data_IF_668081637300
#
_entry.id   IF_668081637300
#
_cell.length_a   1.000
_cell.length_b   1.000
_cell.length_c   1.000
_cell.angle_alpha   90.00
_cell.angle_beta   90.00
_cell.angle_gamma   90.00
#
_symmetry.space_group_name_H-M   'P 1'
#
loop_
_entity.id
_entity.type
_entity.pdbx_description
1 polymer ?
#
# COMPACT_ATOMS: atom_id res chain seq x y z
N UNK A 1 -0.64 -3.15 13.78
CA UNK A 1 -1.92 -3.57 12.77
C UNK A 1 -1.50 -4.55 11.45
N UNK A 2 -2.71 -5.40 11.04
CA UNK A 2 -2.40 -6.16 10.19
C UNK A 2 -3.31 -5.62 8.91
N UNK A 3 -3.37 -4.18 8.20
CA UNK A 3 -4.43 -3.73 7.09
C UNK A 3 -5.39 -5.22 6.36
N UNK A 4 -4.36 -5.59 5.55
CA UNK A 4 -5.24 -6.70 4.67
C UNK A 4 -6.38 -7.43 5.49
N UNK A 5 -5.95 -7.62 6.97
CA UNK A 5 -6.70 -8.58 8.01
C UNK A 5 -8.01 -7.77 8.13
N UNK A 6 -7.52 -6.43 8.66
CA UNK A 6 -8.99 -5.76 8.83
C UNK A 6 -9.90 -5.39 8.17
N UNK A 7 -9.56 -5.12 6.94
CA UNK A 7 -10.41 -4.51 5.74
C UNK A 7 -11.11 -6.20 5.79
N UNK A 8 -10.74 -7.41 5.41
CA UNK A 8 -11.66 -8.43 5.24
C UNK A 8 -12.53 -8.98 6.31
N UNK A 9 -11.76 -8.71 7.62
CA UNK A 9 -12.97 -7.98 8.80
C UNK A 9 -14.19 -7.55 8.83
N UNK A 10 -14.08 -6.42 8.48
CA UNK A 10 -14.80 -5.23 8.24
C UNK A 10 -15.85 -5.78 7.09
N UNK A 11 -15.54 -6.18 6.18
CA UNK A 11 -15.93 -6.11 4.56
C UNK A 11 -16.90 -7.96 4.94
N UNK A 12 -16.39 -8.44 6.29
CA UNK A 12 -17.75 -10.13 6.42
C UNK A 12 -18.15 -9.12 7.39
N UNK A 13 -19.92 -8.68 6.22
CA UNK A 13 -20.75 -8.69 6.98
C UNK A 13 -22.01 -8.75 6.10
N UNK A 14 -23.68 -9.39 6.86
CA UNK A 14 -24.52 -9.89 5.94
C UNK A 14 -25.08 -9.12 5.10
N UNK A 15 -24.94 -7.81 5.00
CA UNK A 15 -25.42 -6.74 4.12
C UNK A 15 -24.43 -5.86 2.98
N UNK A 16 -23.02 -6.82 3.29
CA UNK A 16 -22.25 -6.43 2.44
C UNK A 16 -21.86 -7.71 1.28
N UNK A 17 -22.36 -7.42 0.04
CA UNK A 17 -22.26 -8.32 -1.50
C UNK A 17 -20.79 -7.67 -2.03
N UNK A 18 -19.75 -8.52 -1.59
CA UNK A 18 -18.24 -8.44 -2.28
C UNK A 18 -18.04 -8.81 -3.86
N UNK A 19 -17.81 -8.01 -4.78
CA UNK A 19 -17.39 -8.78 -6.45
C UNK A 19 -15.93 -8.59 -6.22
N UNK A 20 -15.14 -9.47 -6.18
CA UNK A 20 -13.83 -9.37 -6.61
C UNK A 20 -13.29 -9.70 -8.05
N UNK A 21 -12.26 -9.16 -8.59
CA UNK A 21 -11.68 -9.75 -9.97
C UNK A 21 -12.48 -9.12 -10.91
N UNK A 22 -13.45 -7.95 -10.54
CA UNK A 22 -13.99 -7.32 -10.97
C UNK A 22 -13.71 -5.37 -11.27
N UNK A 23 -13.35 -4.85 -12.04
CA UNK A 23 -12.58 -3.60 -12.09
C UNK A 23 -13.98 -2.46 -12.86
N UNK A 24 -14.74 -1.81 -12.06
CA UNK A 24 -15.42 -0.52 -12.84
C UNK A 24 -14.52 0.65 -13.63
N UNK A 25 -15.12 0.36 -14.69
CA UNK A 25 -14.31 1.39 -15.43
C UNK A 25 -15.34 2.35 -16.62
N UNK A 26 -16.69 2.37 -16.11
CA UNK A 26 -17.77 3.14 -16.42
C UNK A 26 -18.48 3.47 -15.48
N UNK A 27 -19.13 4.52 -15.01
CA UNK A 27 -20.46 5.35 -13.84
C UNK A 27 -21.05 6.32 -15.07
N UNK A 28 -22.25 5.63 -15.20
CA UNK A 28 -23.24 6.73 -15.73
C UNK A 28 -24.88 6.61 -14.91
N UNK A 29 -25.14 7.92 -14.80
CA UNK A 29 -26.15 8.26 -13.99
C UNK A 29 -27.46 8.59 -15.14
N UNK A 30 -28.57 7.79 -14.71
CA UNK A 30 -29.86 7.85 -15.37
C UNK A 30 -30.54 8.57 -14.86
N UNK A 31 -30.92 9.81 -15.06
CA UNK A 31 -31.80 11.15 -14.78
C UNK A 31 -33.31 10.43 -14.76
N UNK A 32 -33.54 9.64 -15.35
CA UNK A 32 -35.35 9.15 -15.52
C UNK A 32 -35.60 8.04 -15.02
N UNK A 33 -34.58 6.62 -14.29
CA UNK A 33 -34.43 5.95 -13.34
C UNK A 33 -33.78 6.44 -12.05
N UNK A 34 -33.19 7.45 -11.62
CA UNK A 34 -32.26 8.30 -11.21
C UNK A 34 -31.71 7.39 -10.10
N UNK A 35 -31.04 6.51 -11.29
CA UNK A 35 -30.10 5.23 -10.20
C UNK A 35 -28.69 5.79 -11.29
N UNK A 36 -27.41 5.43 -10.59
CA UNK A 36 -26.37 5.06 -10.82
C UNK A 36 -26.10 3.81 -11.73
N UNK A 37 -25.59 3.39 -12.84
CA UNK A 37 -25.24 2.18 -13.64
C UNK A 37 -23.43 2.22 -13.70
N UNK A 38 -22.75 1.26 -12.63
CA UNK A 38 -21.15 1.17 -12.74
C UNK A 38 -21.07 0.01 -13.48
N UNK A 39 -20.01 -0.25 -14.80
CA UNK A 39 -19.88 -1.24 -15.84
C UNK A 39 -18.18 -1.52 -15.98
N UNK A 40 -18.09 -3.13 -16.73
CA UNK A 40 -16.90 -2.74 -16.86
C UNK A 40 -16.48 -3.28 -18.54
N UNK A 41 -15.59 -4.04 -18.96
CA UNK A 41 -15.70 -4.41 -20.41
C UNK A 41 -16.73 -5.77 -20.74
N UNK A 42 -17.40 -6.11 -19.82
CA UNK A 42 -18.53 -7.42 -19.81
C UNK A 42 -19.95 -6.85 -20.05
N UNK A 43 -19.68 -5.91 -19.48
CA UNK A 43 -21.08 -4.81 -18.51
C UNK A 43 -21.52 -4.48 -17.55
N UNK A 44 -23.02 -4.25 -17.49
CA UNK A 44 -22.89 -3.96 -15.92
C UNK A 44 -22.86 -4.75 -14.47
N UNK A 45 -22.05 -4.09 -14.31
CA UNK A 45 -21.78 -4.90 -12.90
C UNK A 45 -22.37 -4.50 -11.28
N UNK A 46 -23.45 -3.53 -11.28
CA UNK A 46 -24.07 -3.08 -10.48
C UNK A 46 -25.05 -1.74 -11.32
N UNK A 47 -26.47 -1.56 -10.47
CA UNK A 47 -27.38 -0.27 -10.27
C UNK A 47 -27.62 0.22 -8.98
N UNK A 48 -27.23 1.11 -8.54
CA UNK A 48 -28.05 1.72 -7.50
C UNK A 48 -28.10 3.31 -7.40
N UNK A 49 -29.13 3.70 -6.31
CA UNK A 49 -29.31 4.92 -6.42
C UNK A 49 -28.22 5.74 -6.02
N UNK A 50 -27.69 5.03 -4.90
CA UNK A 50 -26.28 6.22 -4.57
C UNK A 50 -24.88 5.33 -5.13
N UNK A 51 -23.73 5.84 -5.06
CA UNK A 51 -22.57 5.22 -5.37
C UNK A 51 -21.58 6.10 -4.23
N UNK A 52 -20.57 5.13 -4.05
CA UNK A 52 -19.30 5.57 -2.94
C UNK A 52 -18.17 5.73 -3.69
N UNK A 53 -17.42 6.11 -4.15
CA UNK A 53 -16.34 6.24 -4.78
C UNK A 53 -15.16 6.11 -3.89
N UNK A 54 -14.70 4.89 -3.31
CA UNK A 54 -13.60 4.35 -2.84
C UNK A 54 -12.07 4.01 -3.72
N UNK A 55 -12.21 3.95 -4.27
CA UNK A 55 -11.13 4.15 -5.21
C UNK A 55 -9.76 4.57 -5.56
N UNK A 56 -9.41 4.87 -4.27
CA UNK A 56 -7.81 6.31 -3.93
C UNK A 56 -7.68 7.03 -5.57
N UNK A 57 -6.70 6.90 -6.07
CA UNK A 57 -6.24 7.75 -6.99
C UNK A 57 -6.73 7.36 -8.38
N UNK A 58 -7.20 6.00 -8.39
CA UNK A 58 -7.97 6.01 -9.42
C UNK A 58 -9.07 6.43 -9.78
N UNK A 59 -10.31 7.15 -8.56
CA UNK A 59 -11.43 7.57 -8.29
C UNK A 59 -11.36 8.61 -9.41
N UNK A 60 -10.00 9.36 -9.89
CA UNK A 60 -9.84 10.52 -11.04
C UNK A 60 -10.11 10.17 -12.74
N UNK A 61 -10.61 8.45 -12.86
CA UNK A 61 -11.15 7.81 -14.00
C UNK A 61 -12.15 8.00 -14.35
N UNK A 62 -12.98 8.39 -13.64
CA UNK A 62 -14.63 8.88 -14.17
C UNK A 62 -14.98 10.53 -14.56
N UNK A 63 -15.51 10.48 -15.31
CA UNK A 63 -16.21 12.10 -16.02
C UNK A 63 -16.48 12.78 -14.48
N UNK A 64 -17.38 12.25 -13.56
CA UNK A 64 -17.91 13.09 -12.58
C UNK A 64 -16.87 13.44 -11.66
N UNK A 65 -15.80 12.62 -11.20
CA UNK A 65 -14.78 13.32 -10.29
C UNK A 65 -13.11 13.42 -11.20
N UNK A 66 -13.22 13.09 -12.06
CA UNK A 66 -12.04 13.44 -13.03
C UNK A 66 -11.30 15.21 -12.61
N UNK A 67 -11.98 16.16 -12.29
CA UNK A 67 -12.04 17.59 -12.18
C UNK A 67 -11.25 17.56 -10.41
N UNK A 68 -10.96 16.39 -9.94
CA UNK A 68 -10.62 16.37 -8.74
C UNK A 68 -9.07 16.12 -9.11
N UNK A 69 -8.43 17.64 -7.40
CA UNK A 69 -6.91 17.33 -7.86
C UNK A 69 -5.93 16.30 -7.06
N UNK A 70 -6.06 14.63 -7.31
CA UNK A 70 -5.70 14.00 -7.17
C UNK A 70 -4.44 13.82 -7.20
N UNK A 71 -3.51 13.05 -6.83
CA UNK A 71 -2.00 12.78 -7.01
C UNK A 71 -1.75 11.45 -6.08
N UNK A 72 -1.33 10.48 -7.47
CA UNK A 72 -0.97 9.20 -7.45
C UNK A 72 0.07 9.35 -6.52
N UNK A 73 0.31 8.52 -5.07
CA UNK A 73 1.94 8.54 -4.22
C UNK A 73 2.08 6.97 -4.43
N UNK A 74 3.36 6.79 -4.82
CA UNK A 74 3.99 5.42 -4.33
C UNK A 74 4.48 5.81 -3.15
N UNK A 75 4.34 4.68 -2.34
CA UNK A 75 5.06 4.05 -1.04
C UNK A 75 5.41 2.77 -1.51
N UNK A 76 6.92 2.52 -0.99
CA UNK A 76 7.30 1.26 -0.79
C UNK A 76 7.62 0.47 0.71
N UNK A 77 6.93 -0.58 0.99
CA UNK A 77 7.02 -1.34 2.53
C UNK A 77 8.21 -2.15 2.00
N UNK A 78 9.37 -2.55 2.65
CA UNK A 78 10.09 -3.34 3.05
C UNK A 78 10.08 -4.15 4.42
N UNK A 79 10.20 -5.85 4.40
CA UNK A 79 10.21 -6.44 5.84
C UNK A 79 11.65 -6.66 6.06
N UNK A 80 11.91 -7.01 6.80
CA UNK A 80 13.39 -7.05 7.26
C UNK A 80 13.21 -8.28 8.46
N UNK A 81 14.33 -9.05 8.95
CA UNK A 81 14.02 -9.58 9.99
C UNK A 81 14.43 -8.95 11.42
N UNK A 82 13.41 -8.86 12.35
CA UNK A 82 14.17 -8.54 13.70
C UNK A 82 15.70 -8.75 13.93
N UNK A 83 16.34 -7.72 14.79
CA UNK A 83 17.22 -7.80 15.24
C UNK A 83 16.88 -7.85 16.86
N UNK A 84 17.54 -8.39 18.14
CA UNK A 84 17.39 -8.67 19.18
C UNK A 84 17.50 -6.72 19.71
N UNK A 85 18.20 -5.77 19.15
CA UNK A 85 17.52 -4.36 19.63
C UNK A 85 16.83 -4.26 18.94
N UNK A 86 16.00 -5.03 18.05
CA UNK A 86 14.76 -4.07 17.05
C UNK A 86 13.70 -4.41 17.62
N UNK A 87 13.88 -5.76 18.77
CA UNK A 87 12.68 -6.68 18.99
C UNK A 87 12.27 -5.77 20.30
N UNK A 88 12.71 -4.87 20.80
CA UNK A 88 12.45 -4.00 22.07
C UNK A 88 12.17 -3.37 21.57
N UNK A 89 11.67 -2.83 20.66
CA UNK A 89 11.40 -1.56 20.63
C UNK A 89 9.72 -1.74 20.69
N UNK A 90 9.04 -0.38 21.24
CA UNK A 90 7.75 -0.90 21.68
C UNK A 90 6.92 0.27 21.06
N UNK A 91 7.23 1.21 20.26
CA UNK A 91 6.22 2.20 19.90
C UNK A 91 7.07 2.41 18.39
N UNK A 92 6.26 3.04 17.57
CA UNK A 92 6.54 3.52 16.24
C UNK A 92 7.52 4.45 16.04
N UNK A 93 8.50 4.78 15.20
CA UNK A 93 9.44 5.42 15.18
C UNK A 93 9.44 6.26 13.96
N UNK A 94 9.41 7.39 13.72
CA UNK A 94 8.85 8.52 12.47
C UNK A 94 10.02 9.35 12.42
N UNK A 95 10.09 9.11 11.16
CA UNK A 95 11.57 10.24 10.94
C UNK A 95 10.85 10.48 9.27
N UNK A 96 12.29 11.16 8.20
CA UNK A 96 11.80 10.76 6.85
C UNK A 96 11.03 9.49 6.58
N UNK A 97 10.80 8.69 7.04
CA UNK A 97 10.29 7.24 7.46
C UNK A 97 9.67 6.84 8.26
N UNK A 98 9.23 5.37 8.61
CA UNK A 98 8.81 4.76 9.69
C UNK A 98 9.40 3.68 9.77
N UNK A 99 9.55 3.28 10.98
CA UNK A 99 9.59 1.59 11.73
C UNK A 99 8.58 1.32 12.82
N UNK A 100 8.15 0.25 12.28
CA UNK A 100 7.00 -0.95 12.72
C UNK A 100 7.87 -1.77 14.23
N UNK A 101 6.97 -1.59 15.31
CA UNK A 101 7.74 -2.97 16.48
C UNK A 101 7.76 -4.40 15.97
N UNK A 102 6.27 -4.24 15.42
CA UNK A 102 5.95 -5.63 14.90
C UNK A 102 6.21 -6.26 13.42
N UNK A 103 7.24 -6.93 13.52
CA UNK A 103 8.08 -7.72 12.40
C UNK A 103 8.81 -6.05 11.45
N UNK A 104 10.37 -6.23 11.66
CA UNK A 104 10.82 -5.21 11.61
C UNK A 104 10.38 -4.65 9.67
N UNK A 105 9.37 -3.98 9.58
CA UNK A 105 9.07 -3.37 8.52
C UNK A 105 9.33 -1.91 8.52
N UNK A 106 10.17 -1.85 7.71
CA UNK A 106 11.00 -0.37 7.45
C UNK A 106 10.56 -0.38 6.33
N UNK A 107 9.91 1.27 6.05
CA UNK A 107 9.43 1.99 5.18
C UNK A 107 10.64 3.37 4.62
N UNK A 108 10.91 2.96 3.87
CA UNK A 108 11.86 3.37 3.20
C UNK A 108 10.65 4.69 2.23
N UNK A 109 10.38 6.00 2.18
CA UNK A 109 10.51 6.75 1.00
C UNK A 109 10.93 6.87 -0.22
N UNK A 110 10.90 6.21 -1.27
CA UNK A 110 11.76 6.33 -2.08
C UNK A 110 11.50 7.88 -3.25
N UNK A 111 12.41 8.45 -3.49
CA UNK A 111 11.61 9.30 -4.81
C UNK A 111 11.82 8.92 -5.97
N UNK A 112 10.65 9.61 -7.11
CA UNK A 112 10.21 8.62 -7.97
C UNK A 112 10.64 8.28 -9.06
N UNK A 113 12.44 8.57 -8.94
CA UNK A 113 13.52 7.80 -10.24
C UNK A 113 14.08 6.91 -10.29
N UNK A 114 14.16 6.17 -9.16
CA UNK A 114 15.17 4.56 -9.44
C UNK A 114 14.32 3.60 -9.79
N UNK A 115 14.48 3.12 -10.48
CA UNK A 115 13.53 1.45 -11.07
C UNK A 115 15.22 0.48 -10.87
N UNK A 116 15.32 0.62 -9.84
CA UNK A 116 16.27 0.06 -9.17
C UNK A 116 15.83 -1.43 -8.62
N UNK A 117 16.27 -2.74 -9.18
CA UNK A 117 15.72 -4.27 -8.02
C UNK A 117 16.08 -3.54 -6.95
N UNK A 118 15.00 -4.46 -6.05
CA UNK A 118 15.60 -4.13 -4.36
C UNK A 118 16.01 -5.59 -3.95
N UNK A 119 17.49 -5.18 -3.65
CA UNK A 119 18.78 -6.29 -3.13
C UNK A 119 18.19 -5.38 -1.47
N UNK A 120 18.97 -6.27 -0.91
CA UNK A 120 19.57 -5.95 1.11
C UNK A 120 20.68 -4.90 0.79
N UNK A 121 21.17 -4.64 -0.33
CA UNK A 121 22.34 -3.85 -0.31
C UNK A 121 21.50 -2.54 -0.38
N UNK A 122 20.24 -2.21 -1.04
CA UNK A 122 19.29 -0.82 -1.87
C UNK A 122 18.81 -0.87 -0.29
N UNK A 123 18.14 -1.39 0.24
CA UNK A 123 17.39 -1.10 1.54
C UNK A 123 18.50 -0.69 2.44
N UNK A 124 19.50 -1.50 3.41
CA UNK A 124 20.17 -0.85 3.83
C UNK A 124 20.96 0.58 3.85
N UNK A 125 20.93 0.73 2.69
CA UNK A 125 21.29 2.32 2.03
C UNK A 125 20.31 3.44 2.05
N UNK A 126 19.38 2.75 1.93
CA UNK A 126 18.00 3.33 2.05
C UNK A 126 17.71 4.28 3.85
N UNK A 127 17.94 3.21 4.27
CA UNK A 127 17.59 3.07 5.67
C UNK A 127 19.02 4.18 6.53
N UNK A 128 19.93 3.95 6.10
CA UNK A 128 21.11 5.04 6.46
C UNK A 128 20.80 6.44 5.50
N UNK A 129 20.37 6.57 4.51
CA UNK A 129 20.00 8.36 4.39
C UNK A 129 18.82 8.65 4.83
N UNK A 130 17.66 7.51 5.24
CA UNK A 130 16.44 8.41 6.43
C UNK A 130 17.02 8.49 7.41
N UNK A 131 17.68 7.85 8.13
CA UNK A 131 18.02 7.67 9.58
C UNK A 131 19.94 8.07 9.97
N UNK A 132 20.48 8.93 9.20
CA UNK A 132 21.92 9.81 9.87
C UNK A 132 22.36 9.05 10.93
N UNK A 133 21.47 9.58 11.99
CA UNK A 133 21.85 9.96 13.47
C UNK A 133 21.92 8.29 13.90
N UNK A 134 21.75 7.17 13.09
CA UNK A 134 21.34 6.27 13.80
C UNK A 134 22.99 5.31 13.11
N UNK A 135 23.87 5.73 13.65
CA UNK A 135 25.39 5.06 13.08
C UNK A 135 25.84 3.99 12.44
N UNK A 136 24.67 2.77 14.19
CA UNK A 136 25.09 1.43 14.32
C UNK A 136 23.88 0.69 13.54
N UNK A 137 23.42 1.03 12.63
CA UNK A 137 22.51 0.24 11.89
C UNK A 137 23.00 -1.50 11.96
N UNK A 138 22.26 -2.57 12.52
CA UNK A 138 22.55 -3.51 12.19
C UNK A 138 22.63 -3.75 11.12
N UNK A 139 23.42 -4.43 10.18
CA UNK A 139 23.52 -5.66 9.10
C UNK A 139 22.90 -6.80 8.86
N UNK A 140 21.70 -7.05 9.54
CA UNK A 140 21.16 -7.99 9.71
C UNK A 140 21.52 -9.01 8.30
N UNK A 141 22.71 -9.35 7.85
CA UNK A 141 22.46 -10.73 7.06
C UNK A 141 24.15 -10.71 6.53
N UNK A 142 25.63 -11.04 7.14
CA UNK A 142 26.74 -11.33 6.51
C UNK A 142 25.81 -13.05 5.92
N UNK A 143 25.69 -12.75 4.58
CA UNK A 143 25.82 -14.19 3.43
C UNK A 143 27.09 -15.30 4.48
N UNK A 144 26.57 -16.11 4.82
CA UNK A 144 27.61 -17.18 5.51
C UNK A 144 27.99 -17.29 3.65
N UNK A 145 29.50 -17.04 3.69
CA UNK A 145 30.34 -16.96 2.65
C UNK A 145 30.73 -18.61 2.25
N UNK A 146 30.98 -19.18 1.09
CA UNK A 146 31.48 -21.10 0.45
C UNK A 146 32.59 -20.75 1.72
N UNK A 147 31.67 -22.19 2.52
CA UNK A 147 32.99 -23.21 3.47
C UNK A 147 33.76 -23.87 2.26
N UNK A 148 35.04 -23.26 2.00
CA UNK A 148 36.14 -23.83 1.34
C UNK A 148 36.54 -24.39 2.04
N UNK A 149 36.02 -26.18 1.70
CA UNK A 149 36.62 -27.17 2.20
C UNK A 149 38.37 -27.65 1.11
#
# INVERSE_FOLDING_TARGET
>A
MHPPALVRQLADHPNIVIKTGRTALTLDYDPAQRSWTAGDEQGPLAVASVVVLAGAAETAQFDSTRHLPLKKIRGQITSIPASEESSRLRTVLCGEGYISPRAAAAIAWAPPSSSTPTTLASTTASMRKTWPCWPNWPVAARQPGPRRA
#
